data_IF_181745351197
#
_entry.id   IF_181745351197
#
_cell.length_a   1.000
_cell.length_b   1.000
_cell.length_c   1.000
_cell.angle_alpha   90.00
_cell.angle_beta   90.00
_cell.angle_gamma   90.00
#
_symmetry.space_group_name_H-M   'P 1'
#
loop_
_entity.id
_entity.type
_entity.pdbx_description
1 polymer ?
#
# COMPACT_ATOMS: atom_id res chain seq x y z
N UNK A 1 -0.47 1.70 -22.17
CA UNK A 1 -0.93 0.77 -21.88
C UNK A 1 -0.43 0.58 -20.54
N UNK A 2 -1.68 -0.12 -19.45
CA UNK A 2 -0.81 0.22 -18.00
C UNK A 2 -1.62 -1.12 -17.06
N UNK A 3 -0.94 -2.11 -16.69
CA UNK A 3 -1.48 -2.65 -15.56
C UNK A 3 -1.57 -2.82 -14.27
N UNK A 4 -2.95 -3.38 -13.75
CA UNK A 4 -3.01 -3.20 -12.24
C UNK A 4 -2.71 -4.26 -11.58
N UNK A 5 -2.40 -4.73 -10.45
CA UNK A 5 -1.96 -6.03 -9.92
C UNK A 5 -2.58 -6.04 -8.55
N UNK A 6 -3.92 -6.97 -8.65
CA UNK A 6 -4.51 -7.33 -7.29
C UNK A 6 -6.18 -7.45 -7.83
N UNK A 7 -6.95 -7.46 -6.16
CA UNK A 7 -8.34 -7.81 -6.81
C UNK A 7 -9.07 -7.25 -5.38
N UNK A 8 -8.55 -6.98 -4.55
CA UNK A 8 -9.54 -5.92 -3.51
C UNK A 8 -9.78 -4.25 -4.26
N UNK A 9 -10.51 -3.58 -2.85
CA UNK A 9 -11.33 -2.16 -3.09
C UNK A 9 -10.18 -1.18 -4.36
N UNK A 10 -9.15 -1.06 -3.73
CA UNK A 10 -7.63 -0.40 -4.01
C UNK A 10 -8.00 -0.66 -5.06
N UNK A 11 -7.44 -2.14 -5.79
CA UNK A 11 -6.64 -2.61 -7.44
C UNK A 11 -8.02 -1.80 -8.10
N UNK A 12 -9.23 -2.18 -8.02
CA UNK A 12 -10.62 -1.72 -8.79
C UNK A 12 -10.52 -0.66 -8.94
N UNK A 13 -10.65 0.21 -8.02
CA UNK A 13 -10.58 1.86 -7.68
C UNK A 13 -9.28 2.22 -8.55
N UNK A 14 -8.25 1.52 -8.55
CA UNK A 14 -7.46 2.47 -9.03
C UNK A 14 -7.48 1.89 -10.93
N UNK A 15 -7.53 0.86 -10.90
CA UNK A 15 -8.58 0.43 -12.29
C UNK A 15 -9.52 1.23 -13.12
N UNK A 16 -10.26 1.02 -12.44
CA UNK A 16 -11.31 2.70 -13.06
C UNK A 16 -10.43 4.05 -12.62
N UNK A 17 -10.09 4.40 -11.85
CA UNK A 17 -9.19 5.68 -12.23
C UNK A 17 -8.43 5.82 -13.23
N UNK A 18 -7.61 4.48 -13.42
CA UNK A 18 -7.01 4.82 -14.67
C UNK A 18 -6.86 5.01 -16.03
N UNK A 19 -8.40 4.58 -16.13
CA UNK A 19 -9.39 4.71 -17.34
C UNK A 19 -9.51 5.90 -17.47
N UNK A 20 -9.39 6.88 -16.95
CA UNK A 20 -9.22 8.69 -17.27
C UNK A 20 -7.62 8.91 -17.62
N UNK A 21 -6.73 8.15 -17.64
CA UNK A 21 -5.43 8.23 -18.41
C UNK A 21 -4.93 7.69 -19.44
N UNK A 22 -5.48 6.42 -19.88
CA UNK A 22 -5.44 5.20 -20.25
C UNK A 22 -6.89 4.48 -20.90
N UNK A 23 -6.58 3.60 -22.37
CA UNK A 23 -7.62 3.35 -22.94
C UNK A 23 -7.34 1.94 -23.02
N UNK A 24 -6.19 1.51 -22.41
CA UNK A 24 -5.93 0.03 -22.33
C UNK A 24 -5.51 -0.44 -20.93
N UNK A 25 -6.57 -0.62 -19.68
CA UNK A 25 -5.89 -0.76 -18.69
C UNK A 25 -6.45 -2.03 -18.27
N UNK A 26 -5.38 -3.19 -18.07
CA UNK A 26 -5.41 -4.54 -17.77
C UNK A 26 -4.78 -5.05 -16.18
N UNK A 27 -6.28 -5.79 -15.42
CA UNK A 27 -6.29 -5.84 -14.29
C UNK A 27 -6.18 -7.11 -14.12
N UNK A 28 -4.97 -7.83 -13.50
CA UNK A 28 -4.33 -8.85 -13.54
C UNK A 28 -4.70 -9.37 -12.05
N UNK A 29 -5.23 -10.28 -12.30
CA UNK A 29 -5.80 -10.92 -10.38
C UNK A 29 -5.59 -13.06 -10.43
N UNK A 30 -5.07 -13.42 -9.49
CA UNK A 30 -4.50 -14.84 -9.02
C UNK A 30 -6.03 -15.69 -8.88
N UNK A 31 -6.88 -15.00 -8.97
CA UNK A 31 -7.94 -15.63 -8.53
C UNK A 31 -9.14 -15.74 -9.72
N UNK A 32 -10.19 -16.73 -9.75
CA UNK A 32 -11.13 -16.47 -10.83
C UNK A 32 -12.44 -15.42 -10.49
N UNK A 33 -12.27 -14.61 -9.42
CA UNK A 33 -13.19 -13.92 -8.91
C UNK A 33 -12.51 -12.48 -8.08
N UNK A 34 -13.41 -11.15 -7.89
CA UNK A 34 -12.47 -10.34 -7.26
C UNK A 34 -13.13 -10.20 -6.01
N UNK A 35 -12.73 -9.35 -5.24
CA UNK A 35 -12.67 -9.33 -3.47
C UNK A 35 -13.13 -7.76 -2.70
N UNK A 36 -13.15 -7.41 -4.02
CA UNK A 36 -13.67 -6.20 -4.23
C UNK A 36 -15.51 -5.88 -3.95
N UNK A 37 -15.70 -4.74 -3.16
CA UNK A 37 -17.12 -4.61 -3.35
C UNK A 37 -17.91 -4.65 -4.64
N UNK A 38 -19.40 -5.34 -4.54
CA UNK A 38 -20.36 -5.63 -5.93
C UNK A 38 -20.11 -4.88 -6.98
N UNK A 39 -20.69 -3.81 -6.55
CA UNK A 39 -20.44 -2.25 -7.18
C UNK A 39 -19.15 -1.48 -7.64
N UNK A 40 -18.39 -1.81 -7.18
CA UNK A 40 -17.28 -2.04 -7.58
C UNK A 40 -16.85 -2.45 -8.74
N UNK A 41 -16.89 -3.98 -8.68
CA UNK A 41 -16.93 -4.92 -9.91
C UNK A 41 -17.93 -4.76 -10.95
N UNK A 42 -18.76 -4.31 -10.54
CA UNK A 42 -19.70 -3.85 -11.84
C UNK A 42 -19.36 -2.93 -13.05
N UNK A 43 -18.97 -1.82 -11.90
CA UNK A 43 -17.97 -0.77 -12.58
C UNK A 43 -16.60 -0.86 -13.71
N UNK A 44 -16.37 -2.24 -13.21
CA UNK A 44 -14.89 -2.68 -13.91
C UNK A 44 -15.68 -3.17 -15.12
N UNK A 45 -16.48 -4.69 -14.87
CA UNK A 45 -16.98 -4.93 -16.26
C UNK A 45 -18.06 -4.51 -17.19
N UNK A 46 -18.75 -3.77 -16.79
CA UNK A 46 -18.95 -2.53 -17.43
C UNK A 46 -18.07 -1.27 -17.97
N UNK A 47 -17.02 -1.26 -17.90
CA UNK A 47 -15.78 -0.57 -18.23
C UNK A 47 -15.16 -1.05 -19.49
N UNK A 48 -15.28 -0.44 -21.00
CA UNK A 48 -14.94 -1.37 -22.40
C UNK A 48 -13.11 -1.01 -22.07
N UNK A 49 -12.60 0.40 -21.58
CA UNK A 49 -11.25 -0.01 -21.66
C UNK A 49 -10.29 -0.92 -20.16
N UNK A 50 -11.39 -1.34 -19.60
CA UNK A 50 -10.51 -2.22 -18.63
C UNK A 50 -10.59 -4.01 -18.76
N UNK A 51 -9.75 -4.55 -19.10
CA UNK A 51 -9.93 -5.91 -19.46
C UNK A 51 -9.39 -6.60 -17.75
N UNK A 52 -9.85 -8.07 -17.40
CA UNK A 52 -9.43 -8.38 -16.47
C UNK A 52 -9.08 -10.07 -16.66
N UNK A 53 -7.60 -10.00 -16.43
CA UNK A 53 -6.72 -11.36 -16.26
C UNK A 53 -7.26 -12.34 -15.40
N UNK A 54 -7.72 -13.40 -15.19
CA UNK A 54 -8.14 -14.20 -13.88
C UNK A 54 -6.91 -15.45 -13.87
N UNK A 55 -6.89 -15.75 -13.04
CA UNK A 55 -5.61 -16.44 -12.20
C UNK A 55 -4.66 -16.27 -12.77
N UNK A 56 -4.05 -15.50 -13.28
CA UNK A 56 -2.80 -15.08 -13.43
C UNK A 56 -2.13 -13.78 -12.26
N UNK A 57 -0.94 -14.46 -12.11
CA UNK A 57 0.35 -14.13 -10.91
C UNK A 57 1.17 -13.52 -11.67
N UNK A 58 1.91 -12.24 -11.03
CA UNK A 58 2.89 -11.52 -11.78
C UNK A 58 4.22 -12.52 -11.83
N UNK A 59 4.78 -13.00 -12.06
CA UNK A 59 6.65 -13.83 -11.94
C UNK A 59 7.33 -12.49 -11.97
N UNK A 60 7.26 -11.95 -13.04
CA UNK A 60 8.01 -10.48 -13.32
C UNK A 60 7.78 -9.26 -13.93
N UNK A 61 8.40 -8.22 -13.84
CA UNK A 61 8.17 -7.22 -14.23
C UNK A 61 9.53 -7.43 -15.34
N UNK A 62 9.30 -6.99 -16.67
CA UNK A 62 10.43 -6.60 -17.87
C UNK A 62 10.74 -5.43 -18.08
N UNK A 63 11.84 -4.85 -18.12
CA UNK A 63 12.28 -3.81 -18.40
C UNK A 63 13.18 -3.89 -20.07
N UNK A 64 12.78 -2.98 -20.53
CA UNK A 64 13.02 -2.63 -21.95
C UNK A 64 15.02 -2.41 -21.83
N UNK A 65 15.25 -2.68 -22.64
CA UNK A 65 16.76 -2.33 -23.02
C UNK A 65 17.19 -0.90 -23.16
N UNK A 66 18.19 -0.09 -22.25
CA UNK A 66 18.59 0.96 -22.53
C UNK A 66 18.01 1.71 -21.12
N UNK A 67 17.52 3.03 -21.62
CA UNK A 67 16.59 3.93 -20.62
C UNK A 67 14.93 3.39 -20.83
N UNK A 68 14.59 2.30 -21.47
CA UNK A 68 12.95 2.14 -22.10
C UNK A 68 11.92 1.79 -20.68
N UNK A 69 12.46 1.74 -19.58
CA UNK A 69 11.89 1.41 -18.55
C UNK A 69 11.06 0.00 -18.87
N UNK A 70 9.75 -0.17 -18.22
CA UNK A 70 9.06 -1.11 -18.41
C UNK A 70 8.72 -1.60 -19.55
N UNK A 71 8.72 -2.87 -19.84
CA UNK A 71 7.80 -2.78 -21.53
C UNK A 71 7.22 -4.10 -21.48
N UNK A 72 6.92 -4.90 -20.25
CA UNK A 72 5.93 -5.93 -19.88
C UNK A 72 6.22 -6.32 -18.73
N UNK A 73 5.26 -7.75 -18.77
CA UNK A 73 5.11 -8.17 -17.22
C UNK A 73 4.83 -9.99 -17.67
N UNK A 74 5.83 -10.83 -16.86
CA UNK A 74 5.49 -12.13 -17.29
C UNK A 74 5.01 -12.92 -16.60
N UNK A 75 4.05 -13.39 -16.50
CA UNK A 75 2.48 -14.01 -15.70
C UNK A 75 3.24 -15.59 -15.98
N UNK A 76 2.18 -16.25 -14.17
CA UNK A 76 2.00 -17.47 -14.39
C UNK A 76 0.67 -17.60 -14.18
N UNK A 77 0.15 -18.83 -14.97
CA UNK A 77 -1.45 -19.24 -14.57
C UNK A 77 -0.78 -19.82 -13.19
N UNK A 78 -2.31 -19.63 -12.29
CA UNK A 78 -2.15 -20.49 -11.06
C UNK A 78 -2.88 -21.38 -11.27
N UNK A 79 -3.42 -21.59 -12.06
CA UNK A 79 -4.69 -23.22 -12.13
C UNK A 79 -3.61 -24.42 -13.15
N UNK A 80 -3.09 -23.87 -14.36
CA UNK A 80 -2.31 -24.40 -15.42
C UNK A 80 -0.63 -24.51 -14.85
N UNK A 81 -0.17 -23.30 -14.58
CA UNK A 81 1.15 -23.08 -14.18
C UNK A 81 1.98 -22.70 -15.45
N UNK A 82 1.23 -22.49 -16.49
CA UNK A 82 1.39 -21.97 -18.05
C UNK A 82 1.83 -20.47 -17.69
N UNK A 83 3.07 -20.38 -18.46
CA UNK A 83 3.61 -18.67 -18.70
C UNK A 83 3.19 -18.04 -19.46
N UNK A 84 3.02 -17.05 -19.16
CA UNK A 84 2.50 -15.66 -20.44
C UNK A 84 3.47 -14.45 -20.06
N UNK A 85 3.28 -13.86 -21.37
CA UNK A 85 3.77 -12.37 -21.08
C UNK A 85 2.62 -11.41 -21.51
N UNK A 86 2.20 -10.31 -21.03
CA UNK A 86 1.52 -9.10 -20.90
C UNK A 86 2.72 -7.83 -21.22
N UNK A 87 2.01 -7.29 -22.37
CA UNK A 87 2.63 -6.06 -23.12
C UNK A 87 2.27 -5.02 -21.95
N UNK A 88 3.26 -3.93 -21.60
CA UNK A 88 2.86 -2.95 -20.87
C UNK A 88 3.63 -2.14 -21.12
N UNK A 89 3.21 -0.62 -20.76
CA UNK A 89 4.17 1.01 -20.42
C UNK A 89 4.35 1.40 -18.73
N UNK A 90 3.53 0.67 -18.22
CA UNK A 90 3.20 0.75 -16.30
C UNK A 90 2.51 -0.14 -15.86
N UNK A 91 3.09 -0.41 -14.69
CA UNK A 91 2.38 -0.71 -13.24
C UNK A 91 2.01 -0.70 -12.28
N UNK A 92 0.92 -1.19 -11.98
CA UNK A 92 0.38 -0.28 -10.02
C UNK A 92 0.06 -1.77 -9.33
N UNK A 93 0.71 -1.73 -8.34
CA UNK A 93 0.80 -3.25 -7.62
C UNK A 93 -0.40 -2.89 -6.40
N UNK A 94 -1.57 -3.19 -6.51
CA UNK A 94 -2.96 -3.07 -5.41
C UNK A 94 -3.26 -4.08 -4.50
N UNK A 95 -1.86 -5.23 -4.16
CA UNK A 95 -2.20 -6.65 -3.77
C UNK A 95 -2.55 -5.95 -1.82
N UNK A 96 -2.43 -4.75 -1.44
CA UNK A 96 -2.76 -4.42 0.16
C UNK A 96 -1.37 -4.07 0.64
N UNK A 97 -1.68 -3.49 1.95
CA UNK A 97 -0.55 -2.97 2.76
C UNK A 97 -0.01 -3.92 3.99
N UNK A 98 1.08 -4.13 3.97
CA UNK A 98 1.58 -4.25 5.88
C UNK A 98 2.73 -3.50 6.25
N UNK A 99 2.13 -2.89 7.30
CA UNK A 99 3.20 -2.28 7.85
C UNK A 99 4.29 -2.44 8.24
N UNK A 100 5.63 -1.82 8.24
CA UNK A 100 6.76 -2.34 8.27
C UNK A 100 6.76 -2.44 10.26
N UNK A 101 6.61 -2.90 10.72
CA UNK A 101 6.28 -3.17 12.19
C UNK A 101 6.88 -4.46 12.71
N UNK A 102 7.43 -5.58 11.94
CA UNK A 102 7.83 -6.40 12.56
C UNK A 102 9.07 -6.22 13.11
N UNK A 103 9.77 -5.37 13.44
CA UNK A 103 11.10 -4.84 14.46
C UNK A 103 10.55 -4.84 15.67
N UNK A 104 9.33 -4.11 16.09
CA UNK A 104 8.60 -3.82 17.21
C UNK A 104 7.36 -4.63 18.01
N UNK A 105 7.06 -5.87 17.03
CA UNK A 105 6.57 -7.12 17.40
C UNK A 105 7.21 -7.59 18.85
N UNK A 106 6.49 -7.22 19.86
CA UNK A 106 6.49 -7.73 21.31
C UNK A 106 7.31 -7.05 21.98
N UNK A 107 7.54 -5.92 21.30
CA UNK A 107 8.28 -4.60 21.99
C UNK A 107 7.43 -3.36 22.66
N UNK A 108 6.38 -3.45 21.17
CA UNK A 108 5.16 -2.19 21.37
C UNK A 108 3.80 -2.82 21.09
N UNK A 109 2.65 -2.68 21.59
CA UNK A 109 1.50 -2.83 20.88
C UNK A 109 1.29 -2.61 19.97
N UNK A 110 0.77 -3.96 19.00
CA UNK A 110 -0.02 -3.20 17.63
C UNK A 110 -1.29 -3.96 17.80
N UNK A 111 -1.37 -3.26 16.88
CA UNK A 111 -3.37 -3.32 16.19
C UNK A 111 -3.64 -4.56 16.26
N UNK A 112 -4.45 -5.22 15.52
CA UNK A 112 -4.75 -6.41 15.33
C UNK A 112 -4.29 -6.67 13.69
N UNK A 113 -4.70 -5.34 12.79
CA UNK A 113 -3.89 -5.48 11.66
C UNK A 113 -2.22 -5.14 11.34
N UNK A 114 -1.91 -5.15 12.74
CA UNK A 114 0.04 -4.99 12.42
C UNK A 114 0.35 -3.47 12.66
N UNK A 115 -0.49 -2.54 12.97
CA UNK A 115 0.30 -1.19 13.13
C UNK A 115 0.24 -0.72 14.55
N UNK A 116 1.02 0.17 14.25
CA UNK A 116 1.26 0.52 15.90
C UNK A 116 0.49 1.42 16.37
N UNK A 117 0.00 0.83 17.94
CA UNK A 117 -0.83 1.53 18.55
C UNK A 117 -0.35 2.86 19.30
N UNK A 118 -0.95 4.07 19.20
CA UNK A 118 -0.69 5.18 20.13
C UNK A 118 -1.96 5.91 20.09
N UNK A 119 -1.60 6.83 21.47
CA UNK A 119 -2.58 7.78 22.14
C UNK A 119 -3.56 8.38 21.20
N UNK A 120 -4.98 8.21 20.90
CA UNK A 120 -5.64 8.95 19.83
C UNK A 120 -4.97 10.38 20.15
N UNK A 121 -4.98 11.43 19.00
CA UNK A 121 -4.77 12.80 18.46
C UNK A 121 -3.18 12.74 18.73
N UNK A 122 -2.66 12.16 19.11
CA UNK A 122 -0.74 12.04 19.81
C UNK A 122 0.04 11.33 19.22
N UNK A 123 1.11 11.37 19.08
CA UNK A 123 2.49 9.93 18.71
C UNK A 123 2.79 9.51 19.52
N UNK A 124 2.43 9.49 21.03
CA UNK A 124 3.14 8.55 22.16
C UNK A 124 2.32 7.01 21.83
N UNK A 125 3.51 6.08 22.00
CA UNK A 125 2.81 4.93 22.24
C UNK A 125 2.86 4.26 23.66
N UNK A 126 3.01 3.31 24.06
CA UNK A 126 2.80 2.93 25.32
C UNK A 126 4.44 2.86 26.17
N UNK A 127 5.24 3.05 25.15
CA UNK A 127 6.79 3.05 25.90
C UNK A 127 6.88 4.23 26.24
N UNK A 128 6.94 5.19 27.04
CA UNK A 128 7.80 6.55 27.30
C UNK A 128 9.31 6.74 26.45
N UNK A 129 9.01 8.27 25.92
CA UNK A 129 10.28 8.45 24.98
C UNK A 129 10.28 7.62 23.54
N UNK A 130 9.25 6.65 23.30
CA UNK A 130 9.26 6.45 21.90
C UNK A 130 7.77 6.83 21.37
N UNK A 131 8.09 7.45 20.15
CA UNK A 131 7.33 8.11 19.68
C UNK A 131 6.80 7.48 18.16
N UNK A 132 5.29 7.22 17.75
CA UNK A 132 5.34 6.50 16.25
C UNK A 132 4.30 7.31 15.37
N UNK A 133 4.96 7.42 13.65
CA UNK A 133 4.17 8.35 13.22
C UNK A 133 3.96 8.07 11.69
N UNK A 134 3.11 8.14 11.04
CA UNK A 134 3.05 8.19 9.56
C UNK A 134 2.70 6.80 9.18
N UNK A 135 2.78 6.04 7.85
CA UNK A 135 2.22 5.19 7.19
C UNK A 135 2.47 3.63 8.60
N UNK A 136 3.25 3.75 9.73
CA UNK A 136 3.28 2.42 10.67
C UNK A 136 2.30 3.00 11.31
N UNK A 137 1.28 3.65 11.57
CA UNK A 137 0.18 4.02 12.59
C UNK A 137 -1.01 4.49 12.31
N UNK A 138 -0.81 4.99 10.42
CA UNK A 138 -2.29 5.18 9.40
C UNK A 138 -2.33 3.85 8.57
N UNK A 139 -3.35 3.34 8.96
CA UNK A 139 -3.99 2.13 8.22
C UNK A 139 -4.78 3.20 7.61
N UNK A 140 -5.27 3.93 6.66
CA UNK A 140 -6.23 4.52 6.58
C UNK A 140 -5.81 5.04 5.53
N UNK A 141 -5.17 6.50 5.42
CA UNK A 141 -5.29 7.34 4.16
C UNK A 141 -3.41 7.34 3.47
N UNK A 142 -2.59 6.62 4.40
CA UNK A 142 -0.82 6.55 3.97
C UNK A 142 -0.32 6.90 3.04
N UNK A 143 -1.08 8.65 3.24
CA UNK A 143 -0.10 9.75 2.01
C UNK A 143 0.76 10.40 2.88
N UNK A 144 1.74 11.03 1.96
CA UNK A 144 2.87 12.00 2.11
C UNK A 144 2.34 12.61 2.67
N UNK A 145 1.25 13.71 2.51
CA UNK A 145 1.14 15.00 3.49
C UNK A 145 0.78 14.38 5.04
N UNK A 146 -0.32 13.64 4.87
CA UNK A 146 -0.51 12.86 6.45
C UNK A 146 0.52 12.54 7.29
N UNK A 147 1.66 11.68 6.72
CA UNK A 147 2.92 11.42 6.90
C UNK A 147 3.76 11.70 7.77
N UNK A 148 3.81 13.44 7.25
CA UNK A 148 4.60 14.41 7.25
C UNK A 148 3.88 15.69 8.53
N UNK A 149 2.78 15.48 8.50
CA UNK A 149 1.73 15.95 9.79
C UNK A 149 2.30 15.04 11.08
N UNK A 150 2.00 13.47 10.90
CA UNK A 150 2.35 12.81 12.02
C UNK A 150 3.55 12.90 12.17
N UNK A 151 4.92 13.55 11.29
CA UNK A 151 5.77 13.46 12.04
C UNK A 151 6.48 14.48 12.33
N UNK A 152 5.58 15.44 12.18
CA UNK A 152 5.46 16.97 12.86
C UNK A 152 5.29 16.94 14.39
N UNK A 153 3.86 16.07 13.91
CA UNK A 153 3.67 15.98 16.01
C UNK A 153 4.56 14.96 16.94
N UNK A 154 5.23 13.90 16.13
CA UNK A 154 6.27 13.17 16.77
C UNK A 154 7.38 14.02 17.44
N UNK A 155 7.87 15.33 16.74
CA UNK A 155 8.98 15.53 16.84
C UNK A 155 8.77 16.72 17.82
N UNK A 156 7.04 17.42 18.10
CA UNK A 156 7.34 18.25 18.82
C UNK A 156 6.53 17.75 19.98
N UNK A 157 6.22 16.12 20.22
CA UNK A 157 6.30 15.48 21.30
C UNK A 157 7.46 14.97 21.68
N UNK A 158 8.25 14.55 21.54
CA UNK A 158 10.08 14.48 21.68
C UNK A 158 10.42 15.52 22.45
N UNK A 159 10.52 16.86 21.75
CA UNK A 159 10.65 18.05 22.37
C UNK A 159 10.41 17.97 23.74
N UNK A 160 8.99 17.98 24.10
CA UNK A 160 8.54 18.38 25.16
C UNK A 160 8.92 17.20 26.21
N UNK A 161 8.86 15.70 26.21
CA UNK A 161 9.30 14.61 26.65
C UNK A 161 10.71 14.85 27.18
N UNK A 162 11.61 15.27 26.28
CA UNK A 162 13.15 15.96 26.32
C UNK A 162 13.16 17.05 27.20
N UNK A 163 12.80 18.10 27.64
CA UNK A 163 12.19 19.35 27.94
C UNK A 163 12.22 19.13 29.27
N UNK A 164 10.86 17.97 29.64
CA UNK A 164 10.31 17.87 31.27
C UNK A 164 11.82 16.26 32.01
N UNK A 165 12.03 15.79 30.56
CA UNK A 165 13.21 15.12 31.62
C UNK A 165 14.35 15.63 32.08
N UNK A 166 14.77 16.74 31.49
CA UNK A 166 15.81 17.93 31.47
C UNK A 166 15.29 18.28 32.92
N UNK A 167 14.29 18.80 33.13
CA UNK A 167 13.44 19.46 34.44
C UNK A 167 13.92 19.23 35.35
N UNK A 168 13.03 17.70 35.74
CA UNK A 168 13.17 16.22 36.13
C UNK A 168 14.50 15.85 37.14
N UNK A 169 15.60 16.28 36.12
CA UNK A 169 17.15 16.18 36.22
C UNK A 169 17.60 17.40 37.02
N UNK A 170 17.07 18.33 36.83
CA UNK A 170 17.40 19.19 37.68
C UNK A 170 17.06 19.43 38.91
N UNK A 171 15.94 19.35 39.58
CA UNK A 171 14.92 19.47 40.68
C UNK A 171 15.01 18.07 41.13
N UNK A 172 15.73 16.90 41.24
CA UNK A 172 16.17 15.79 41.86
C UNK A 172 17.25 15.58 42.35
#
# INVERSE_FOLDING_TARGET
>A
KVVVIGGGNTAVEEALYLTNHSDDVTLIHRRDSLRAEKILQDRVHANPKIKVLWNKKVDRFVAGEGTAGLVGVDLIDTVTGEASHERTDGGFVAIGHSPSTELFKGKLPLDADGYLAVKPGTSLTAVPGVFAAGDVTDKVYRQAITAAGMGCMAALDAERFLAEAEYHAMVD
#
